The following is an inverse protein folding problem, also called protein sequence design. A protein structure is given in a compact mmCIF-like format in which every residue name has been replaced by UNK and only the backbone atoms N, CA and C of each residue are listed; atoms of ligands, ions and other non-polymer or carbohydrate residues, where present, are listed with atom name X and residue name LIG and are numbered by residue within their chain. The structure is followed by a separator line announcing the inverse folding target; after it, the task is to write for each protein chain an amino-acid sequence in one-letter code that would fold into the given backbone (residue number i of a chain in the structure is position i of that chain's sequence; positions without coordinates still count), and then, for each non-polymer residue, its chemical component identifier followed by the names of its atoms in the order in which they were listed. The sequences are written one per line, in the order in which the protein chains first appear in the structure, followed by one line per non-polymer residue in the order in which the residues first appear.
data_IF_806390598934
#
_entry.id   IF_806390598934
#
_cell.length_a   1.000
_cell.length_b   1.000
_cell.length_c   1.000
_cell.angle_alpha   90.00
_cell.angle_beta   90.00
_cell.angle_gamma   90.00
#
_symmetry.space_group_name_H-M   'P 1'
#
loop_
_entity.id
_entity.type
_entity.pdbx_description
1 polymer ?
2 polymer ?
3 non-polymer ?
4 non-polymer ?
5 non-polymer ?
6 non-polymer ?
7 water ?
#
# COMPACT_ATOMS: atom_id res chain seq x y z
N UNK A 1 -3.10 8.13 -7.06
CA UNK A 1 -3.35 9.14 -6.08
C UNK A 1 -3.97 10.38 -6.78
N UNK A 2 -5.16 10.79 -6.34
CA UNK A 2 -5.81 11.99 -6.82
C UNK A 2 -5.58 13.15 -5.92
N UNK A 3 -5.21 14.31 -6.49
CA UNK A 3 -5.03 15.53 -5.71
C UNK A 3 -3.79 15.52 -4.84
N UNK A 4 -2.77 14.73 -5.21
CA UNK A 4 -1.50 14.63 -4.47
C UNK A 4 -0.49 15.50 -5.11
N UNK A 5 0.75 15.18 -4.77
CA UNK A 5 1.92 15.86 -5.35
C UNK A 5 3.00 14.84 -5.66
N UNK A 6 3.91 15.16 -6.56
CA UNK A 6 5.00 14.21 -6.86
C UNK A 6 5.97 14.15 -5.71
N UNK A 7 6.18 12.96 -5.15
CA UNK A 7 7.08 12.79 -4.03
C UNK A 7 8.49 13.14 -4.45
N UNK A 8 9.28 13.67 -3.54
CA UNK A 8 10.70 13.88 -3.82
C UNK A 8 11.31 12.52 -4.16
N UNK A 9 12.19 12.48 -5.13
CA UNK A 9 12.81 11.23 -5.57
C UNK A 9 13.40 10.40 -4.43
N UNK A 10 12.96 9.14 -4.32
CA UNK A 10 13.39 8.23 -3.26
C UNK A 10 13.19 8.69 -1.84
N UNK A 11 12.16 9.51 -1.58
CA UNK A 11 11.84 10.06 -0.28
C UNK A 11 10.92 9.11 0.51
N UNK A 12 10.42 8.09 -0.18
CA UNK A 12 9.60 7.02 0.42
C UNK A 12 10.25 5.62 0.15
N UNK A 13 11.37 5.34 0.81
CA UNK A 13 12.23 4.21 0.53
C UNK A 13 11.62 2.85 0.80
N UNK A 14 10.49 2.80 1.51
CA UNK A 14 9.85 1.51 1.81
C UNK A 14 8.77 1.16 0.75
N UNK A 15 8.48 2.09 -0.16
CA UNK A 15 7.47 1.90 -1.15
C UNK A 15 7.97 0.94 -2.24
N UNK A 16 7.15 -0.02 -2.59
CA UNK A 16 7.51 -0.92 -3.67
C UNK A 16 6.41 -0.90 -4.71
N UNK A 17 6.77 -1.35 -5.91
CA UNK A 17 5.85 -1.54 -7.04
C UNK A 17 5.78 -3.04 -7.30
N UNK A 18 4.57 -3.63 -7.40
CA UNK A 18 4.40 -5.02 -7.71
C UNK A 18 4.17 -5.00 -9.23
N UNK A 19 4.95 -5.83 -9.95
CA UNK A 19 4.94 -5.88 -11.41
C UNK A 19 4.74 -7.30 -12.04
N UNK A 20 3.90 -7.32 -13.09
CA UNK A 20 3.66 -8.59 -13.67
C UNK A 20 3.57 -8.17 -15.13
N UNK A 21 4.65 -7.64 -15.68
CA UNK A 21 4.60 -7.15 -17.04
C UNK A 21 4.41 -5.64 -16.99
N UNK A 22 3.72 -5.17 -15.96
CA UNK A 22 3.55 -3.75 -15.75
C UNK A 22 3.11 -3.60 -14.31
N UNK A 23 3.26 -2.38 -13.80
CA UNK A 23 2.82 -2.07 -12.46
C UNK A 23 1.36 -2.36 -12.28
N UNK A 24 0.99 -3.01 -11.17
CA UNK A 24 -0.44 -3.28 -10.85
C UNK A 24 -0.87 -2.93 -9.45
N UNK A 25 0.07 -2.88 -8.50
CA UNK A 25 -0.27 -2.60 -7.12
C UNK A 25 0.97 -2.12 -6.39
N UNK A 26 0.77 -1.53 -5.22
CA UNK A 26 1.89 -1.09 -4.41
C UNK A 26 2.10 -2.10 -3.30
N UNK A 27 3.05 -1.79 -2.42
CA UNK A 27 3.37 -2.62 -1.27
C UNK A 27 4.35 -1.82 -0.41
N UNK A 28 4.72 -2.35 0.74
CA UNK A 28 5.67 -1.79 1.69
C UNK A 28 6.65 -2.84 2.16
N UNK A 29 7.91 -2.44 2.17
CA UNK A 29 9.00 -3.28 2.70
C UNK A 29 9.05 -3.18 4.17
N UNK A 30 8.82 -4.31 4.85
CA UNK A 30 8.82 -4.32 6.32
C UNK A 30 9.96 -5.08 6.94
N UNK A 31 10.65 -5.85 6.11
CA UNK A 31 11.78 -6.61 6.44
C UNK A 31 12.66 -6.73 5.16
N UNK A 32 13.91 -7.14 5.26
CA UNK A 32 14.73 -7.28 4.07
C UNK A 32 14.21 -8.34 3.15
N UNK A 33 13.39 -9.27 3.67
CA UNK A 33 12.90 -10.29 2.84
C UNK A 33 11.40 -10.32 2.65
N UNK A 34 10.70 -9.39 3.27
CA UNK A 34 9.23 -9.41 3.24
C UNK A 34 8.58 -8.03 2.91
N UNK A 35 7.58 -8.14 2.05
CA UNK A 35 6.78 -7.01 1.57
C UNK A 35 5.32 -7.26 1.97
N UNK A 36 4.65 -6.24 2.47
CA UNK A 36 3.22 -6.37 2.84
C UNK A 36 2.39 -5.58 1.79
N UNK A 37 1.27 -6.18 1.38
CA UNK A 37 0.37 -5.59 0.39
C UNK A 37 -1.04 -6.02 0.70
N UNK A 38 -1.93 -5.80 -0.22
CA UNK A 38 -3.33 -6.13 -0.13
C UNK A 38 -3.63 -7.48 -0.85
N UNK A 39 -4.46 -8.28 -0.19
CA UNK A 39 -4.87 -9.57 -0.75
C UNK A 39 -5.63 -9.49 -2.08
N UNK A 40 -6.39 -8.43 -2.31
CA UNK A 40 -7.11 -8.35 -3.57
C UNK A 40 -6.16 -8.04 -4.73
N UNK A 41 -4.88 -7.83 -4.46
CA UNK A 41 -3.90 -7.62 -5.48
C UNK A 41 -3.29 -8.94 -5.88
N UNK A 42 -3.75 -10.03 -5.28
CA UNK A 42 -3.16 -11.34 -5.58
C UNK A 42 -3.03 -11.68 -7.02
N UNK A 43 -1.88 -12.19 -7.36
CA UNK A 43 -1.58 -12.71 -8.73
C UNK A 43 -0.59 -13.84 -8.53
N UNK A 44 -0.59 -14.83 -9.43
CA UNK A 44 0.28 -16.01 -9.30
C UNK A 44 1.78 -15.64 -9.32
N UNK A 45 2.20 -14.83 -10.28
CA UNK A 45 3.62 -14.48 -10.39
C UNK A 45 3.77 -12.99 -10.18
N UNK A 46 4.72 -12.60 -9.36
CA UNK A 46 4.92 -11.17 -9.07
C UNK A 46 6.38 -10.83 -9.00
N UNK A 47 6.79 -9.72 -9.62
CA UNK A 47 8.13 -9.22 -9.46
C UNK A 47 8.02 -7.96 -8.61
N UNK A 48 8.83 -7.90 -7.57
CA UNK A 48 8.84 -6.80 -6.67
C UNK A 48 9.92 -5.80 -7.09
N UNK A 49 9.52 -4.54 -7.29
CA UNK A 49 10.49 -3.50 -7.70
C UNK A 49 10.73 -2.48 -6.62
N UNK A 50 11.94 -2.51 -6.08
CA UNK A 50 12.31 -1.61 -5.04
C UNK A 50 13.07 -0.43 -5.62
N UNK A 51 13.23 0.58 -4.67
CA UNK A 51 14.07 1.72 -5.11
C UNK A 51 13.55 2.52 -6.28
N UNK A 52 12.27 2.36 -6.60
CA UNK A 52 11.65 3.06 -7.75
C UNK A 52 11.20 4.48 -7.49
N UNK A 53 11.28 5.28 -8.50
CA UNK A 53 10.68 6.58 -8.45
C UNK A 53 9.92 6.76 -9.74
N UNK A 54 10.62 6.67 -10.86
CA UNK A 54 10.06 6.71 -12.22
C UNK A 54 9.95 5.26 -12.69
N UNK A 55 8.77 4.70 -12.72
CA UNK A 55 8.61 3.25 -13.07
C UNK A 55 8.80 2.97 -14.53
N UNK A 56 8.83 4.02 -15.33
CA UNK A 56 9.01 3.88 -16.78
C UNK A 56 10.44 3.99 -17.25
N UNK A 57 11.37 4.32 -16.37
CA UNK A 57 12.74 4.48 -16.77
C UNK A 57 13.71 3.84 -15.78
N UNK A 58 14.72 3.15 -16.24
CA UNK A 58 15.73 2.65 -15.31
C UNK A 58 16.64 3.80 -14.86
N UNK A 59 16.67 4.05 -13.57
CA UNK A 59 17.39 5.15 -12.98
C UNK A 59 18.71 4.74 -12.35
N UNK A 60 18.82 3.47 -12.00
CA UNK A 60 20.03 2.91 -11.41
C UNK A 60 20.01 2.56 -9.92
N UNK A 61 18.95 2.91 -9.24
CA UNK A 61 18.84 2.58 -7.87
C UNK A 61 17.87 1.42 -7.63
N UNK A 62 17.30 0.89 -8.72
CA UNK A 62 16.30 -0.14 -8.60
C UNK A 62 16.92 -1.52 -8.24
N UNK A 63 16.10 -2.35 -7.59
CA UNK A 63 16.42 -3.72 -7.31
C UNK A 63 15.15 -4.45 -7.67
N UNK A 64 15.21 -5.36 -8.64
CA UNK A 64 14.03 -6.07 -9.04
C UNK A 64 14.19 -7.49 -8.52
N UNK A 65 13.34 -7.94 -7.60
CA UNK A 65 13.46 -9.28 -7.01
C UNK A 65 12.13 -9.99 -7.15
N UNK A 66 12.19 -11.24 -7.58
CA UNK A 66 10.92 -11.95 -7.78
C UNK A 66 10.39 -12.51 -6.50
N UNK A 67 9.07 -12.61 -6.38
CA UNK A 67 8.46 -13.18 -5.15
C UNK A 67 8.63 -14.70 -5.11
N UNK A 68 9.06 -15.21 -3.98
CA UNK A 68 9.25 -16.63 -3.80
C UNK A 68 7.99 -17.25 -3.20
N UNK A 69 7.35 -16.55 -2.26
CA UNK A 69 6.11 -17.02 -1.62
C UNK A 69 5.09 -15.88 -1.52
N UNK A 70 3.82 -16.18 -1.69
CA UNK A 70 2.77 -15.17 -1.62
C UNK A 70 1.73 -15.73 -0.71
N UNK A 71 1.59 -15.13 0.46
CA UNK A 71 0.65 -15.61 1.47
C UNK A 71 -0.48 -14.62 1.73
N UNK A 72 -1.70 -14.97 1.35
CA UNK A 72 -2.81 -14.09 1.64
C UNK A 72 -3.36 -14.43 2.98
N UNK A 73 -3.95 -13.48 3.67
CA UNK A 73 -4.55 -13.75 4.98
C UNK A 73 -5.62 -14.87 4.85
N UNK A 74 -5.60 -15.83 5.74
CA UNK A 74 -6.54 -16.98 5.67
C UNK A 74 -8.00 -16.60 5.81
N UNK A 75 -8.29 -15.47 6.45
CA UNK A 75 -9.65 -14.99 6.62
C UNK A 75 -10.04 -13.83 5.68
N UNK A 76 -9.26 -13.58 4.61
CA UNK A 76 -9.60 -12.55 3.66
C UNK A 76 -10.98 -12.87 3.11
N UNK A 77 -11.86 -11.88 3.04
CA UNK A 77 -13.20 -12.08 2.55
C UNK A 77 -13.34 -11.19 1.35
N UNK A 78 -13.50 -11.81 0.18
CA UNK A 78 -13.59 -11.09 -1.09
C UNK A 78 -14.83 -10.22 -1.25
N UNK A 79 -15.83 -10.50 -0.46
CA UNK A 79 -17.09 -9.74 -0.53
C UNK A 79 -17.00 -8.45 0.27
N UNK A 80 -16.57 -8.58 1.50
CA UNK A 80 -16.45 -7.45 2.40
C UNK A 80 -15.12 -6.76 2.43
N UNK A 81 -14.12 -7.43 1.90
CA UNK A 81 -12.74 -6.95 1.86
C UNK A 81 -12.14 -6.95 3.30
N UNK A 82 -12.77 -7.70 4.22
CA UNK A 82 -12.19 -7.79 5.55
C UNK A 82 -10.88 -8.59 5.46
N UNK A 83 -9.87 -8.17 6.21
CA UNK A 83 -8.59 -8.87 6.22
C UNK A 83 -7.88 -8.78 4.86
N UNK A 84 -7.94 -7.62 4.23
CA UNK A 84 -7.32 -7.40 2.94
C UNK A 84 -5.83 -7.14 3.15
N UNK A 85 -5.05 -8.21 3.32
CA UNK A 85 -3.66 -8.12 3.62
C UNK A 85 -3.00 -9.40 3.09
N UNK A 86 -1.83 -9.25 2.54
CA UNK A 86 -1.06 -10.30 1.91
C UNK A 86 0.43 -10.06 2.21
N UNK A 87 1.18 -11.14 2.41
CA UNK A 87 2.63 -11.05 2.62
C UNK A 87 3.38 -11.73 1.47
N UNK A 88 4.45 -11.08 1.01
CA UNK A 88 5.23 -11.60 -0.08
C UNK A 88 6.65 -11.78 0.37
N UNK A 89 7.17 -13.02 0.27
CA UNK A 89 8.56 -13.27 0.60
C UNK A 89 9.40 -13.11 -0.71
N UNK A 90 10.49 -12.37 -0.63
CA UNK A 90 11.38 -12.12 -1.78
C UNK A 90 12.29 -13.36 -1.95
N UNK A 91 12.63 -13.66 -3.20
CA UNK A 91 13.51 -14.82 -3.48
C UNK A 91 14.93 -14.59 -2.95
N UNK A 92 15.33 -13.34 -2.80
CA UNK A 92 16.62 -12.96 -2.19
C UNK A 92 16.40 -11.69 -1.39
N UNK A 93 17.15 -11.49 -0.33
CA UNK A 93 16.98 -10.32 0.50
C UNK A 93 17.24 -9.04 -0.26
N UNK A 94 16.43 -8.01 0.03
CA UNK A 94 16.69 -6.74 -0.53
C UNK A 94 17.88 -6.18 0.18
N UNK A 95 18.72 -5.37 -0.47
CA UNK A 95 19.84 -4.73 0.15
C UNK A 95 19.37 -3.34 0.57
N UNK A 96 19.44 -3.06 1.86
CA UNK A 96 18.96 -1.83 2.44
C UNK A 96 20.00 -0.76 2.31
N UNK A 97 19.59 0.41 1.82
CA UNK A 97 20.48 1.55 1.62
C UNK A 97 19.60 2.83 1.75
N UNK A 98 20.09 3.95 1.20
CA UNK A 98 19.35 5.20 1.27
C UNK A 98 18.07 5.16 0.43
N UNK A 99 18.03 4.38 -0.63
CA UNK A 99 16.88 4.35 -1.48
C UNK A 99 15.93 3.20 -1.20
N UNK A 100 16.38 2.25 -0.37
CA UNK A 100 15.59 1.07 -0.03
C UNK A 100 15.69 0.79 1.42
N UNK A 101 14.58 0.97 2.15
CA UNK A 101 14.57 0.78 3.59
C UNK A 101 13.25 0.21 4.02
N UNK A 102 13.20 -0.30 5.25
CA UNK A 102 11.95 -0.81 5.80
C UNK A 102 11.16 0.31 6.52
N UNK A 103 9.89 0.01 6.75
CA UNK A 103 9.01 0.93 7.48
C UNK A 103 8.61 0.14 8.73
N UNK A 104 8.56 0.79 9.86
CA UNK A 104 8.18 0.08 11.10
C UNK A 104 6.71 -0.36 11.16
N UNK A 105 6.48 -1.50 11.83
CA UNK A 105 5.12 -1.90 12.07
C UNK A 105 4.59 -1.07 13.21
N UNK A 106 3.29 -0.92 13.36
CA UNK A 106 2.76 -0.04 14.41
C UNK A 106 2.95 -0.57 15.81
N UNK A 107 3.30 0.33 16.71
CA UNK A 107 3.46 0.01 18.09
C UNK A 107 2.09 0.04 18.78
N UNK A 108 1.16 0.77 18.14
CA UNK A 108 -0.20 0.83 18.67
C UNK A 108 -1.03 1.37 17.51
N UNK A 109 -2.36 1.31 17.67
CA UNK A 109 -3.24 1.85 16.63
C UNK A 109 -3.11 3.38 16.73
N UNK A 110 -3.59 4.10 15.73
CA UNK A 110 -3.39 5.53 15.69
C UNK A 110 -4.62 6.25 16.15
N UNK A 111 -4.41 7.40 16.73
CA UNK A 111 -5.47 8.29 17.17
C UNK A 111 -6.13 8.89 15.93
N UNK A 112 -7.49 9.11 16.08
CA UNK A 112 -8.19 9.96 15.10
C UNK A 112 -7.52 11.33 14.91
N UNK A 113 -7.42 11.79 13.68
CA UNK A 113 -6.84 13.06 13.39
C UNK A 113 -5.34 12.99 13.10
N UNK A 114 -4.72 11.82 13.29
CA UNK A 114 -3.29 11.60 13.05
C UNK A 114 -3.00 11.83 11.57
N UNK A 115 -1.99 12.63 11.32
CA UNK A 115 -1.56 12.95 9.93
C UNK A 115 -0.77 11.75 9.34
N UNK A 116 -1.13 11.30 8.11
CA UNK A 116 -0.45 10.19 7.49
C UNK A 116 0.02 10.57 6.10
N UNK A 117 0.90 9.78 5.55
CA UNK A 117 1.37 9.93 4.18
C UNK A 117 1.02 8.68 3.38
N UNK A 118 0.30 8.85 2.28
CA UNK A 118 -0.12 7.78 1.37
C UNK A 118 0.65 8.00 0.06
N UNK A 119 1.08 6.92 -0.60
CA UNK A 119 1.83 7.02 -1.79
C UNK A 119 1.55 5.90 -2.76
N UNK A 120 1.75 6.16 -4.04
CA UNK A 120 1.55 5.12 -5.04
C UNK A 120 1.62 5.64 -6.42
N UNK A 121 1.51 4.71 -7.38
CA UNK A 121 1.56 5.10 -8.78
C UNK A 121 0.21 4.82 -9.40
N UNK A 122 -0.86 4.84 -8.63
CA UNK A 122 -2.20 4.61 -9.13
C UNK A 122 -2.79 5.81 -9.94
N UNK A 123 -4.03 5.65 -10.42
CA UNK A 123 -4.68 6.68 -11.19
C UNK A 123 -4.69 8.02 -10.49
N UNK A 124 -4.39 9.13 -11.22
CA UNK A 124 -4.35 10.44 -10.66
C UNK A 124 -5.53 11.33 -11.00
N UNK A 125 -6.41 10.86 -11.87
CA UNK A 125 -7.57 11.67 -12.32
C UNK A 125 -8.87 11.18 -11.68
N UNK A 126 -9.68 12.16 -11.30
CA UNK A 126 -11.02 11.93 -10.70
C UNK A 126 -12.03 11.64 -11.83
N UNK A 127 -11.72 12.12 -13.01
CA UNK A 127 -12.54 11.91 -14.16
C UNK A 127 -11.61 11.38 -15.29
N UNK A 128 -11.71 10.08 -15.53
CA UNK A 128 -10.86 9.50 -16.56
C UNK A 128 -9.75 8.68 -15.95
N UNK A 129 -8.71 8.39 -16.74
CA UNK A 129 -7.56 7.61 -16.31
C UNK A 129 -6.24 8.23 -16.70
N UNK A 130 -5.31 8.20 -15.75
CA UNK A 130 -3.98 8.72 -16.03
C UNK A 130 -3.03 8.15 -14.99
N UNK A 131 -2.22 7.18 -15.41
CA UNK A 131 -1.26 6.56 -14.51
C UNK A 131 0.10 7.26 -14.64
N UNK A 132 0.61 7.78 -13.55
CA UNK A 132 1.87 8.53 -13.58
C UNK A 132 3.09 7.65 -13.65
N UNK A 133 4.21 8.21 -14.09
CA UNK A 133 5.45 7.48 -14.11
C UNK A 133 6.15 7.76 -12.82
N UNK A 134 5.88 8.94 -12.23
CA UNK A 134 6.54 9.38 -11.03
C UNK A 134 5.66 9.14 -9.81
N UNK A 135 6.28 8.65 -8.72
CA UNK A 135 5.51 8.31 -7.48
C UNK A 135 4.80 9.55 -6.89
N UNK A 136 3.53 9.37 -6.54
CA UNK A 136 2.73 10.43 -6.00
C UNK A 136 2.58 10.24 -4.50
N UNK A 137 2.42 11.36 -3.82
CA UNK A 137 2.24 11.49 -2.39
C UNK A 137 0.98 12.24 -2.03
N UNK A 138 0.46 11.96 -0.84
CA UNK A 138 -0.69 12.61 -0.36
C UNK A 138 -0.70 12.55 1.15
N UNK A 139 -0.89 13.71 1.78
CA UNK A 139 -1.01 13.78 3.20
C UNK A 139 -2.48 13.81 3.58
N UNK A 140 -2.88 12.92 4.46
CA UNK A 140 -4.26 12.81 4.87
C UNK A 140 -4.38 12.33 6.26
N UNK A 141 -5.41 12.75 6.98
CA UNK A 141 -5.65 12.30 8.38
C UNK A 141 -6.51 11.09 8.55
N UNK A 142 -6.28 10.40 9.64
CA UNK A 142 -7.12 9.29 10.02
C UNK A 142 -8.42 9.85 10.52
N UNK A 143 -9.51 9.35 9.98
CA UNK A 143 -10.85 9.81 10.34
C UNK A 143 -11.39 9.00 11.51
N UNK A 144 -12.23 9.63 12.32
CA UNK A 144 -12.85 8.93 13.43
C UNK A 144 -13.72 7.79 12.91
N UNK A 145 -14.05 6.87 13.81
CA UNK A 145 -14.90 5.73 13.49
C UNK A 145 -16.24 6.19 13.00
N UNK A 146 -16.71 7.24 13.59
CA UNK A 146 -17.98 7.84 13.27
C UNK A 146 -18.07 8.28 11.80
N UNK A 147 -17.13 9.12 11.36
CA UNK A 147 -17.15 9.61 10.00
C UNK A 147 -16.97 8.45 9.07
N UNK A 148 -16.22 7.43 9.49
CA UNK A 148 -15.93 6.29 8.56
C UNK A 148 -17.18 5.43 8.38
N UNK A 149 -17.80 5.09 9.51
CA UNK A 149 -18.98 4.24 9.49
C UNK A 149 -20.20 4.95 8.91
N UNK A 150 -20.31 6.25 9.13
CA UNK A 150 -21.46 6.97 8.52
C UNK A 150 -21.31 7.03 6.99
N UNK A 151 -20.07 6.97 6.51
CA UNK A 151 -19.85 7.03 5.09
C UNK A 151 -20.22 5.73 4.37
N UNK A 152 -20.01 4.61 5.03
CA UNK A 152 -20.26 3.28 4.49
C UNK A 152 -21.10 2.42 5.48
N UNK A 153 -22.37 2.76 5.66
CA UNK A 153 -23.22 2.07 6.68
C UNK A 153 -23.15 0.56 6.54
N UNK A 154 -22.81 -0.07 7.66
CA UNK A 154 -22.73 -1.51 7.80
C UNK A 154 -21.62 -2.17 7.01
N UNK A 155 -20.66 -1.42 6.49
CA UNK A 155 -19.61 -2.04 5.67
C UNK A 155 -18.21 -1.94 6.29
N UNK A 156 -18.08 -1.23 7.38
CA UNK A 156 -16.78 -1.06 8.03
C UNK A 156 -16.60 -2.04 9.20
N UNK A 157 -15.56 -2.86 9.14
CA UNK A 157 -15.31 -3.76 10.20
C UNK A 157 -14.28 -3.20 11.18
N UNK A 158 -14.00 -3.98 12.21
CA UNK A 158 -12.96 -3.56 13.12
C UNK A 158 -11.58 -3.63 12.53
N UNK A 159 -11.42 -4.14 11.32
CA UNK A 159 -10.12 -4.24 10.69
C UNK A 159 -9.91 -3.20 9.58
N UNK A 160 -10.67 -2.12 9.66
CA UNK A 160 -10.66 -1.08 8.66
C UNK A 160 -10.66 0.29 9.31
N UNK A 161 -10.00 1.24 8.67
CA UNK A 161 -10.00 2.63 9.06
C UNK A 161 -10.16 3.47 7.81
N UNK A 162 -10.72 4.65 7.99
CA UNK A 162 -10.86 5.56 6.88
C UNK A 162 -9.77 6.61 7.06
N UNK A 163 -9.15 7.02 5.94
CA UNK A 163 -8.13 8.04 5.94
C UNK A 163 -8.45 8.88 4.73
N UNK A 164 -8.55 10.19 4.91
CA UNK A 164 -8.83 11.04 3.79
C UNK A 164 -9.63 12.31 4.13
N UNK A 165 -10.44 12.74 3.16
CA UNK A 165 -11.19 13.99 3.24
C UNK A 165 -12.62 13.79 2.78
N UNK A 166 -13.59 14.25 3.58
CA UNK A 166 -14.98 14.06 3.20
C UNK A 166 -15.42 15.00 2.05
N UNK A 167 -14.66 16.05 1.79
CA UNK A 167 -14.99 16.98 0.72
C UNK A 167 -14.63 16.42 -0.64
N UNK A 168 -13.83 15.32 -0.66
CA UNK A 168 -13.37 14.68 -1.88
C UNK A 168 -12.20 15.40 -2.52
N UNK A 169 -11.74 14.94 -3.67
CA UNK A 169 -10.68 15.61 -4.38
C UNK A 169 -9.31 15.04 -4.06
N UNK A 170 -9.18 14.38 -2.90
CA UNK A 170 -7.90 13.83 -2.46
C UNK A 170 -8.12 12.42 -1.98
N UNK A 171 -7.48 11.44 -2.62
CA UNK A 171 -7.70 10.04 -2.22
C UNK A 171 -6.74 9.14 -2.99
N UNK A 172 -6.69 7.87 -2.58
CA UNK A 172 -5.93 6.84 -3.22
C UNK A 172 -6.90 6.28 -4.25
N UNK A 173 -6.43 5.60 -5.31
CA UNK A 173 -7.28 5.11 -6.38
C UNK A 173 -6.72 3.76 -6.90
N UNK A 174 -7.34 3.24 -7.95
CA UNK A 174 -6.85 2.00 -8.57
C UNK A 174 -5.36 2.14 -8.90
N UNK A 175 -4.58 1.07 -8.64
CA UNK A 175 -3.14 1.12 -8.85
C UNK A 175 -2.37 1.48 -7.59
N UNK A 176 -3.03 2.19 -6.67
CA UNK A 176 -2.41 2.47 -5.37
C UNK A 176 -2.62 1.34 -4.39
N UNK A 177 -3.54 0.45 -4.73
CA UNK A 177 -3.88 -0.68 -3.86
C UNK A 177 -2.65 -1.38 -3.36
N UNK A 178 -2.68 -1.85 -2.09
CA UNK A 178 -1.57 -2.57 -1.48
C UNK A 178 -0.53 -1.67 -0.94
N UNK A 179 -0.62 -0.40 -1.28
CA UNK A 179 0.38 0.60 -0.87
C UNK A 179 0.25 1.08 0.60
N UNK A 180 1.25 1.82 1.04
CA UNK A 180 1.34 2.26 2.42
C UNK A 180 0.62 3.49 2.81
N UNK A 181 0.21 3.47 4.07
CA UNK A 181 -0.31 4.67 4.76
C UNK A 181 0.53 4.72 6.00
N UNK A 182 1.42 5.68 6.07
CA UNK A 182 2.39 5.76 7.18
C UNK A 182 2.13 7.00 8.03
N UNK A 183 1.99 6.79 9.31
CA UNK A 183 1.60 7.91 10.24
C UNK A 183 2.60 7.84 11.34
N UNK A 184 3.26 8.97 11.62
CA UNK A 184 4.31 9.00 12.66
C UNK A 184 5.32 7.85 12.56
N UNK A 185 5.81 7.59 11.37
CA UNK A 185 6.84 6.57 11.20
C UNK A 185 6.36 5.12 11.28
N UNK A 186 5.07 4.88 11.32
CA UNK A 186 4.60 3.53 11.46
C UNK A 186 3.58 3.24 10.35
N UNK A 187 3.64 2.06 9.81
CA UNK A 187 2.69 1.58 8.83
C UNK A 187 1.36 1.33 9.49
N UNK A 188 0.38 2.20 9.28
CA UNK A 188 -0.93 2.04 9.90
C UNK A 188 -2.00 1.52 8.97
N UNK A 189 -1.81 1.75 7.69
CA UNK A 189 -2.82 1.29 6.74
C UNK A 189 -2.27 0.70 5.43
N UNK A 190 -3.09 -0.08 4.78
CA UNK A 190 -2.80 -0.60 3.47
C UNK A 190 -3.94 -0.12 2.57
N UNK A 191 -3.65 0.44 1.40
CA UNK A 191 -4.71 0.91 0.48
C UNK A 191 -5.60 -0.32 0.13
N UNK A 192 -6.88 -0.28 0.46
CA UNK A 192 -7.76 -1.45 0.29
C UNK A 192 -8.92 -1.21 -0.65
N UNK A 193 -9.87 -0.36 -0.26
CA UNK A 193 -11.02 -0.10 -1.08
C UNK A 193 -11.68 1.27 -0.87
N UNK A 194 -12.80 1.44 -1.53
CA UNK A 194 -13.60 2.63 -1.39
C UNK A 194 -14.69 2.60 -2.47
N UNK A 195 -15.51 3.65 -2.53
CA UNK A 195 -16.50 3.74 -3.62
C UNK A 195 -15.96 4.68 -4.71
N UNK A 196 -15.36 4.10 -5.62
CA UNK A 196 -14.67 5.05 -6.54
C UNK A 196 -13.41 5.70 -5.94
N UNK A 197 -13.01 6.88 -6.35
CA UNK A 197 -11.83 7.56 -5.83
C UNK A 197 -12.14 9.06 -5.74
N UNK A 198 -11.85 9.67 -4.58
CA UNK A 198 -11.94 11.10 -4.39
C UNK A 198 -13.36 11.71 -4.53
N UNK A 199 -14.38 10.89 -4.35
CA UNK A 199 -15.74 11.36 -4.38
C UNK A 199 -16.05 11.93 -2.99
N UNK A 200 -16.88 12.98 -2.91
CA UNK A 200 -17.23 13.53 -1.59
C UNK A 200 -17.99 12.54 -0.78
N UNK A 201 -17.73 12.52 0.52
CA UNK A 201 -18.37 11.63 1.47
C UNK A 201 -18.06 10.18 1.27
N UNK A 202 -17.00 9.90 0.48
CA UNK A 202 -16.59 8.52 0.23
C UNK A 202 -15.05 8.42 0.34
N UNK A 203 -14.53 8.59 1.53
CA UNK A 203 -13.07 8.53 1.74
C UNK A 203 -12.55 7.09 1.53
N UNK A 204 -11.25 6.97 1.31
CA UNK A 204 -10.61 5.67 1.13
C UNK A 204 -10.71 4.88 2.44
N UNK A 205 -10.84 3.57 2.30
CA UNK A 205 -10.87 2.61 3.40
C UNK A 205 -9.59 1.78 3.31
N UNK A 206 -8.94 1.58 4.45
CA UNK A 206 -7.68 0.95 4.55
C UNK A 206 -7.67 -0.19 5.57
N UNK A 207 -6.87 -1.21 5.26
CA UNK A 207 -6.65 -2.27 6.24
C UNK A 207 -5.94 -1.74 7.47
N UNK A 208 -6.47 -2.02 8.66
CA UNK A 208 -5.98 -1.48 9.90
C UNK A 208 -4.83 -2.37 10.42
N UNK A 209 -3.64 -2.04 10.00
CA UNK A 209 -2.46 -2.81 10.26
C UNK A 209 -2.19 -3.13 11.73
N UNK A 210 -2.58 -2.26 12.64
CA UNK A 210 -2.27 -2.48 14.06
C UNK A 210 -2.93 -3.70 14.63
N UNK A 211 -3.88 -4.26 13.92
CA UNK A 211 -4.53 -5.53 14.31
C UNK A 211 -3.79 -6.73 13.81
N UNK A 212 -2.82 -6.57 12.94
CA UNK A 212 -2.19 -7.73 12.30
C UNK A 212 -0.74 -8.01 12.66
N UNK A 213 -0.17 -7.29 13.62
CA UNK A 213 1.24 -7.48 13.94
C UNK A 213 1.55 -8.88 14.29
N UNK A 214 0.73 -9.52 15.11
CA UNK A 214 0.98 -10.91 15.46
C UNK A 214 0.98 -11.85 14.24
N UNK A 215 0.01 -11.68 13.36
CA UNK A 215 -0.10 -12.53 12.19
C UNK A 215 1.16 -12.34 11.31
N UNK A 216 1.60 -11.09 11.18
CA UNK A 216 2.76 -10.77 10.34
C UNK A 216 3.96 -11.45 10.92
N UNK A 217 4.13 -11.27 12.20
CA UNK A 217 5.31 -11.83 12.91
C UNK A 217 5.34 -13.35 12.83
N UNK A 218 4.23 -13.95 13.12
CA UNK A 218 4.09 -15.43 13.11
C UNK A 218 4.33 -16.02 11.74
N UNK A 219 3.84 -15.34 10.73
CA UNK A 219 4.01 -15.79 9.35
C UNK A 219 5.44 -15.72 8.89
N UNK A 220 6.14 -14.64 9.19
CA UNK A 220 7.52 -14.45 8.84
C UNK A 220 8.39 -15.51 9.59
N UNK A 221 8.06 -15.79 10.84
CA UNK A 221 8.87 -16.76 11.56
C UNK A 221 8.67 -18.20 11.01
N UNK A 222 7.52 -18.51 10.49
CA UNK A 222 7.17 -19.81 10.01
C UNK A 222 7.66 -20.12 8.59
N UNK A 223 7.91 -19.09 7.80
CA UNK A 223 8.31 -19.33 6.43
C UNK A 223 9.69 -18.76 6.12
N UNK B 1 11.70 -5.14 -19.04
CA UNK B 1 12.97 -4.41 -19.00
C UNK B 1 14.11 -5.23 -18.40
N UNK B 2 14.34 -5.12 -17.17
CA UNK B 2 15.48 -5.73 -16.53
C UNK B 2 14.83 -6.62 -15.51
N UNK B 3 15.44 -6.95 -14.43
CA UNK B 3 15.62 -8.35 -14.04
C UNK B 3 14.56 -9.44 -14.17
N UNK B 4 15.12 -10.58 -14.48
CA UNK B 4 14.46 -11.81 -14.99
C UNK B 4 13.72 -12.60 -13.92
N UNK B 5 13.27 -13.70 -14.53
CA UNK B 5 12.60 -14.76 -13.81
C UNK B 5 13.52 -15.89 -13.40
N UNK B 6 12.82 -17.02 -13.19
CA UNK B 6 13.47 -18.19 -12.53
C UNK B 6 13.74 -17.90 -11.05
N UNK B 7 12.73 -17.95 -10.21
CA UNK B 7 11.27 -17.87 -10.62
C UNK B 7 10.48 -16.69 -11.16
X LIG C 1 12.97 3.67 -12.32
X LIG D 1 -5.84 -2.37 -8.01
X LIG D 1 -5.52 -1.28 -7.46
X LIG D 1 -6.33 -3.32 -7.36
X LIG D 1 -5.65 -2.59 -9.45
X LIG E 1 11.76 -6.40 -19.47
X LIG E 1 10.44 -6.39 -19.39
X LIG E 1 12.53 -7.39 -19.04
X LIG E 1 12.13 -8.34 -18.01
X LIG E 1 11.50 -7.72 -16.76
X LIG E 1 11.15 -9.23 -18.68
X LIG E 1 13.40 -9.06 -17.68
X LIG F 1 9.24 -16.63 -10.60
X LIG F 1 8.12 -17.27 -11.35
#
# INVERSE_FOLDING_TARGET
IVGGYTCAANSIPYQVSLNSGSHFCGGSLINSQWVVSAAHCYKSRIQVRLGEHNIDVLEGNEQFINAAKIITHPNFNGNTLDNDIMLIKLSSPATLNSRVATVSLPRSCAAAGTECLISGWGNTKSSGSSYPSLLQCLKAPVLSDSSCKSSYPGQITGNMICVGFLEGGKDSCQGDSGGPVVCNGQLQGIVSWGYGCAQKNKPGVYTKVCNYVNWIQQTIAAN
PDALALA
CA CA
ACT C O OXT CH3
TBF C O1 O C' C1 C2 C3
NME N C
#
